data_IF_755124473157
#
_entry.id   IF_755124473157
#
_cell.length_a   1.000
_cell.length_b   1.000
_cell.length_c   1.000
_cell.angle_alpha   90.00
_cell.angle_beta   90.00
_cell.angle_gamma   90.00
#
_symmetry.space_group_name_H-M   'P 1'
#
loop_
_entity.id
_entity.type
_entity.pdbx_description
1 polymer ?
#
# COMPACT_ATOMS: atom_id res chain seq x y z
N UNK A 1 12.77 4.51 8.52
CA UNK A 1 12.50 5.35 7.49
C UNK A 1 12.30 4.38 6.45
N UNK A 2 12.99 3.78 5.65
CA UNK A 2 12.95 2.85 4.63
C UNK A 2 11.92 1.53 4.95
N UNK A 3 12.33 0.94 6.33
CA UNK A 3 11.22 0.00 7.12
C UNK A 3 9.51 0.07 6.52
N UNK A 4 9.93 1.48 7.09
CA UNK A 4 8.01 2.09 7.00
C UNK A 4 7.58 2.22 5.77
N UNK A 5 8.30 2.74 4.88
CA UNK A 5 8.07 3.05 3.64
C UNK A 5 7.81 1.98 2.88
N UNK A 6 8.68 0.49 3.23
CA UNK A 6 8.48 -0.70 2.61
C UNK A 6 6.91 -1.43 3.18
N UNK A 7 7.11 -1.42 4.41
CA UNK A 7 5.62 -1.47 5.13
C UNK A 7 4.71 -1.08 4.31
N UNK A 8 4.66 0.69 4.51
CA UNK A 8 3.28 1.32 3.90
C UNK A 8 2.90 0.79 2.31
N UNK A 9 4.42 0.61 1.47
CA UNK A 9 4.25 0.12 0.47
C UNK A 9 3.22 -0.94 0.52
N UNK A 10 3.58 -2.00 1.29
CA UNK A 10 3.43 -3.31 0.96
C UNK A 10 1.66 -3.52 1.96
N UNK A 11 1.29 -2.61 2.38
CA UNK A 11 -0.17 -2.29 2.54
C UNK A 11 -1.00 -2.01 1.44
N UNK A 12 -0.63 -1.44 0.50
CA UNK A 12 -1.09 -0.81 -0.77
C UNK A 12 -1.75 -1.74 -1.30
N UNK A 13 -3.29 -1.66 -1.50
CA UNK A 13 -3.68 -2.57 -1.98
C UNK A 13 -3.61 -2.62 -3.91
N UNK A 14 -2.56 -2.87 -4.28
CA UNK A 14 -2.35 -3.62 -5.51
C UNK A 14 -1.89 -4.79 -5.62
N UNK A 15 -2.10 -5.75 -6.21
CA UNK A 15 -1.60 -6.93 -6.30
C UNK A 15 -0.02 -6.13 -7.45
N UNK A 16 0.98 -6.69 -7.36
CA UNK A 16 2.04 -7.94 -6.63
C UNK A 16 1.92 -7.67 -4.85
N UNK A 17 1.81 -6.30 -4.23
CA UNK A 17 1.71 -6.40 -3.15
C UNK A 17 1.15 -6.97 -2.15
N UNK A 18 1.42 -7.35 -0.67
CA UNK A 18 0.90 -7.95 -0.04
C UNK A 18 -0.63 -7.61 0.28
N UNK A 19 -0.70 -6.03 0.26
CA UNK A 19 -2.05 -5.40 0.24
C UNK A 19 -3.01 -5.81 -0.37
N UNK A 20 -2.19 -6.34 -1.78
CA UNK A 20 -3.23 -6.25 -3.15
C UNK A 20 -4.06 -7.99 -2.33
N UNK A 21 -3.35 -8.95 -1.65
CA UNK A 21 -3.61 -10.51 -1.52
C UNK A 21 -4.39 -10.35 -0.40
N UNK A 22 -3.91 -9.51 0.28
CA UNK A 22 -5.18 -8.93 1.57
C UNK A 22 -6.76 -7.99 1.62
N UNK A 23 -6.30 -7.42 0.34
CA UNK A 23 -8.26 -6.59 -0.41
C UNK A 23 -8.65 -8.19 -0.95
N UNK A 24 -7.91 -9.06 -1.70
CA UNK A 24 -8.80 -10.27 -2.37
C UNK A 24 -9.18 -11.22 -1.26
N UNK A 25 -8.60 -11.31 0.08
CA UNK A 25 -9.07 -11.79 1.22
C UNK A 25 -10.25 -11.34 1.82
N UNK A 26 -10.61 -9.77 1.54
CA UNK A 26 -11.51 -9.25 2.92
C UNK A 26 -12.61 -8.70 1.93
N UNK A 27 -12.26 -8.77 0.25
CA UNK A 27 -13.72 -8.79 -0.42
C UNK A 27 -14.47 -10.01 -0.94
N UNK A 28 -15.96 -9.84 -1.31
CA UNK A 28 -16.88 -10.32 -1.52
C UNK A 28 -16.19 -11.28 -2.65
N UNK A 29 -17.14 -12.63 -2.91
CA UNK A 29 -16.13 -13.52 -4.10
C UNK A 29 -16.06 -12.91 -4.99
N UNK A 30 -16.97 -12.37 -5.43
CA UNK A 30 -17.15 -11.80 -7.19
C UNK A 30 -16.75 -10.44 -7.17
N UNK A 31 -16.10 -9.72 -6.16
CA UNK A 31 -15.42 -8.31 -6.39
C UNK A 31 -14.03 -9.46 -5.99
N UNK A 32 -13.34 -10.17 -5.40
CA UNK A 32 -12.37 -10.56 -5.29
C UNK A 32 -11.74 -11.38 -6.41
N UNK A 33 -12.83 -11.68 -7.41
CA UNK A 33 -12.15 -12.32 -8.15
C UNK A 33 -11.95 -11.56 -9.43
N UNK A 34 -12.97 -10.57 -9.66
CA UNK A 34 -12.50 -8.89 -10.36
C UNK A 34 -10.83 -8.48 -10.20
N UNK A 35 -10.70 -8.26 -9.03
CA UNK A 35 -10.02 -7.70 -8.60
C UNK A 35 -8.74 -8.94 -8.76
N UNK A 36 -8.78 -10.01 -8.32
CA UNK A 36 -7.66 -10.63 -8.75
C UNK A 36 -6.83 -10.98 -10.36
N UNK A 37 -8.21 -10.30 -11.09
CA UNK A 37 -7.90 -10.22 -12.61
C UNK A 37 -6.56 -9.05 -12.85
N UNK A 38 -6.75 -8.01 -12.06
CA UNK A 38 -5.65 -7.11 -11.94
C UNK A 38 -4.44 -7.43 -11.97
N UNK A 39 -4.10 -8.67 -11.36
CA UNK A 39 -2.91 -9.47 -10.95
C UNK A 39 -1.99 -9.26 -12.22
N UNK A 40 -2.58 -9.64 -13.53
CA UNK A 40 -1.70 -9.49 -14.53
C UNK A 40 -0.80 -8.66 -15.03
N UNK A 41 -1.97 -6.92 -14.86
CA UNK A 41 -1.31 -5.56 -15.09
C UNK A 41 -0.39 -5.17 -13.90
N UNK A 42 -0.55 -5.64 -12.23
CA UNK A 42 -0.17 -5.21 -11.36
C UNK A 42 1.49 -4.49 -11.23
N UNK A 43 1.86 -5.22 -11.95
CA UNK A 43 3.12 -4.70 -12.21
C UNK A 43 3.57 -3.50 -12.82
N UNK A 44 2.82 -4.06 -14.55
CA UNK A 44 2.84 -2.28 -14.79
C UNK A 44 2.30 -1.15 -14.63
N UNK A 45 1.27 -1.52 -13.77
CA UNK A 45 0.75 -0.33 -12.81
C UNK A 45 1.65 0.33 -12.01
N UNK A 46 2.03 -0.77 -10.94
CA UNK A 46 3.33 -0.38 -9.94
C UNK A 46 4.24 0.70 -11.02
N UNK A 47 4.69 0.21 -11.69
CA UNK A 47 6.02 1.11 -12.52
C UNK A 47 5.40 2.01 -12.96
N UNK A 48 4.13 2.21 -13.45
CA UNK A 48 3.84 3.65 -13.97
C UNK A 48 3.54 4.93 -12.66
N UNK A 49 2.74 4.19 -12.10
CA UNK A 49 2.88 4.83 -10.67
C UNK A 49 3.89 5.28 -10.26
N UNK A 50 4.88 4.76 -9.78
CA UNK A 50 6.31 5.02 -9.82
C UNK A 50 7.00 5.91 -10.44
N UNK A 51 7.39 5.43 -11.67
CA UNK A 51 7.69 6.87 -12.64
C UNK A 51 6.95 8.22 -13.02
N UNK A 52 5.47 8.37 -12.79
CA UNK A 52 4.75 9.31 -12.65
C UNK A 52 4.90 9.80 -11.15
N UNK A 53 5.22 9.63 -10.28
CA UNK A 53 5.43 9.90 -8.40
C UNK A 53 4.48 9.84 -7.87
N UNK A 54 3.26 9.05 -8.70
CA UNK A 54 1.83 9.15 -7.91
C UNK A 54 2.00 7.90 -6.55
N UNK A 55 2.77 7.09 -7.21
CA UNK A 55 2.82 6.19 -5.79
C UNK A 55 3.35 7.30 -4.50
N UNK A 56 4.60 8.02 -4.01
CA UNK A 56 4.77 8.68 -3.80
C UNK A 56 4.01 9.70 -2.93
N UNK A 57 2.68 10.46 -4.15
CA UNK A 57 1.69 11.04 -3.41
C UNK A 57 0.78 10.41 -2.76
N UNK A 58 0.91 9.28 -2.99
CA UNK A 58 -0.58 8.29 -2.06
C UNK A 58 0.08 7.39 -0.82
N UNK A 59 1.27 7.28 -0.88
CA UNK A 59 2.30 6.91 0.27
C UNK A 59 2.19 8.08 1.16
N UNK A 60 2.74 9.28 0.75
CA UNK A 60 2.93 9.87 1.95
C UNK A 60 1.92 10.41 3.52
N UNK A 61 0.55 10.33 2.91
CA UNK A 61 -0.33 11.09 3.79
C UNK A 61 -0.19 9.48 4.99
N UNK A 62 -0.21 8.78 4.29
CA UNK A 62 -0.54 7.15 5.12
C UNK A 62 1.14 7.31 5.79
N UNK A 63 2.02 7.41 5.75
CA UNK A 63 3.88 6.96 6.37
C UNK A 63 3.76 8.25 7.07
N UNK A 64 2.59 9.70 7.17
CA UNK A 64 2.76 10.64 8.00
C UNK A 64 1.54 10.00 9.29
N UNK A 65 0.93 9.68 8.71
CA UNK A 65 -0.36 9.08 9.58
C UNK A 65 0.53 7.72 10.58
N UNK A 66 1.30 6.84 10.03
CA UNK A 66 1.66 5.36 10.64
C UNK A 66 2.96 6.47 11.46
N UNK A 67 3.61 6.95 10.92
CA UNK A 67 4.52 7.79 11.69
C UNK A 67 4.28 8.27 13.07
N UNK A 68 2.75 9.15 12.89
CA UNK A 68 2.68 9.95 14.06
C UNK A 68 1.97 9.02 14.96
N UNK A 69 1.29 7.77 14.72
CA UNK A 69 0.79 6.86 15.40
C UNK A 69 1.85 6.01 16.53
N UNK A 70 3.15 5.83 15.94
CA UNK A 70 4.48 5.09 16.29
C UNK A 70 5.19 6.22 17.48
N UNK A 71 4.92 7.75 16.90
CA UNK A 71 5.18 8.56 17.66
C UNK A 71 4.59 8.94 19.28
N UNK A 72 3.25 8.94 19.01
CA UNK A 72 2.25 8.82 19.95
C UNK A 72 2.45 7.91 20.83
N UNK A 73 2.01 6.52 20.50
CA UNK A 73 2.28 4.97 21.47
C UNK A 73 3.73 5.27 22.19
N UNK A 74 4.63 4.97 21.74
CA UNK A 74 6.01 5.47 21.87
C UNK A 74 6.22 6.57 22.52
N UNK A 75 5.27 7.64 23.13
CA UNK A 75 5.38 9.18 23.63
C UNK A 75 6.72 9.78 23.35
N UNK A 76 7.30 9.37 22.41
CA UNK A 76 8.53 10.34 21.47
C UNK A 76 7.89 11.59 21.68
N UNK A 77 8.40 12.45 23.04
CA UNK A 77 7.93 14.41 21.90
C UNK A 77 9.10 14.44 21.40
N UNK A 78 9.11 14.67 20.77
CA UNK A 78 10.25 15.61 19.44
C UNK A 78 10.18 16.77 19.43
#
# INVERSE_FOLDING_TARGET
LVNLALMVLNLFPLPPLDGGRIAVSLLPPKAAWRFAQLERFGFPILLLLLFTGILGKLLMPVMGLVMGMIYFIFNFSA
#
